data_IF_878228236768
#
_entry.id   IF_878228236768
#
_cell.length_a   1.000
_cell.length_b   1.000
_cell.length_c   1.000
_cell.angle_alpha   90.00
_cell.angle_beta   90.00
_cell.angle_gamma   90.00
#
_symmetry.space_group_name_H-M   'P 1'
#
loop_
_entity.id
_entity.type
_entity.pdbx_description
1 polymer ?
#
# COMPACT_ATOMS: atom_id res chain seq x y z
N UNK A 1 20.46 -3.46 5.09
CA UNK A 1 19.79 -4.42 3.97
C UNK A 1 18.46 -4.70 4.56
N UNK A 2 17.36 -4.66 3.95
CA UNK A 2 15.84 -5.29 4.55
C UNK A 2 15.58 -4.40 5.46
N UNK A 3 16.04 -3.44 5.38
CA UNK A 3 14.99 -2.16 6.40
C UNK A 3 14.32 -1.06 6.09
N UNK A 4 14.21 -1.50 4.84
CA UNK A 4 13.54 -0.62 3.90
C UNK A 4 11.82 -1.07 3.41
N UNK A 5 10.90 -0.34 3.90
CA UNK A 5 9.48 -0.55 3.68
C UNK A 5 8.53 0.00 2.18
N UNK A 6 8.72 -0.45 1.15
CA UNK A 6 7.80 0.37 0.60
C UNK A 6 6.47 -0.12 0.23
N UNK A 7 5.55 0.77 0.20
CA UNK A 7 4.02 0.78 0.02
C UNK A 7 3.48 1.71 -0.61
N UNK A 8 2.82 1.01 -1.92
CA UNK A 8 2.31 2.19 -2.83
C UNK A 8 0.72 1.69 -2.69
N UNK A 9 0.04 2.62 -2.99
CA UNK A 9 -1.55 3.11 -2.59
C UNK A 9 -1.57 3.80 -4.28
N UNK A 10 -3.11 2.77 -4.86
CA UNK A 10 -3.51 3.29 -5.84
C UNK A 10 -5.19 3.41 -6.03
N UNK A 11 -5.20 4.46 -6.81
CA UNK A 11 -6.08 5.01 -6.35
C UNK A 11 -6.92 6.05 -7.21
N UNK A 12 -8.05 6.51 -7.27
CA UNK A 12 -8.53 7.35 -8.24
C UNK A 12 -8.17 8.86 -7.95
N UNK A 13 -7.20 9.56 -8.40
CA UNK A 13 -6.55 11.13 -7.89
C UNK A 13 -7.66 11.27 -7.17
N UNK A 14 -7.84 11.61 -6.04
CA UNK A 14 -8.50 12.43 -4.85
C UNK A 14 -7.83 13.28 -3.51
N UNK A 15 -8.11 14.15 -2.66
CA UNK A 15 -7.60 14.72 -1.99
C UNK A 15 -7.35 13.66 -0.74
N UNK A 16 -7.80 12.96 -0.40
CA UNK A 16 -8.59 11.47 0.40
C UNK A 16 -7.35 11.19 0.56
N UNK A 17 -6.95 10.59 -0.64
CA UNK A 17 -5.45 9.59 -0.56
C UNK A 17 -4.77 10.15 0.66
N UNK A 18 -4.40 11.55 -0.29
CA UNK A 18 -2.96 12.02 0.46
C UNK A 18 -3.30 11.84 1.65
N UNK A 19 -4.87 12.51 2.49
CA UNK A 19 -4.32 12.76 3.91
C UNK A 19 -4.45 10.45 4.57
N UNK A 20 -4.39 10.18 3.15
CA UNK A 20 -4.40 9.02 4.44
C UNK A 20 -3.27 8.64 4.23
N UNK A 21 -2.24 8.94 3.37
CA UNK A 21 -0.58 8.18 3.34
C UNK A 21 0.13 9.23 4.29
N UNK A 22 -0.62 10.63 4.53
CA UNK A 22 -0.40 11.49 5.43
C UNK A 22 0.20 10.95 6.93
N UNK A 23 -1.54 10.40 7.31
CA UNK A 23 -1.73 9.71 8.28
C UNK A 23 -0.74 8.36 8.66
N UNK A 24 -0.33 7.60 7.82
CA UNK A 24 -0.16 6.55 7.87
C UNK A 24 1.93 6.52 7.88
N UNK A 25 2.07 7.63 7.25
CA UNK A 25 3.64 8.11 7.17
C UNK A 25 3.56 8.55 8.75
N UNK A 26 2.76 9.47 9.44
CA UNK A 26 3.11 9.55 10.82
C UNK A 26 3.01 8.80 11.80
N UNK A 27 2.13 7.63 11.47
CA UNK A 27 1.85 6.25 12.30
C UNK A 27 3.01 6.02 11.89
N UNK A 28 4.02 5.22 10.84
CA UNK A 28 4.98 4.41 10.60
C UNK A 28 6.00 5.02 11.23
N UNK A 29 6.48 6.48 11.55
CA UNK A 29 7.47 7.27 12.29
C UNK A 29 6.97 7.22 13.51
N UNK A 30 6.25 7.17 14.47
CA UNK A 30 5.93 6.88 16.04
C UNK A 30 5.74 5.33 16.31
N UNK A 31 6.11 4.48 14.97
CA UNK A 31 5.50 3.02 15.40
C UNK A 31 7.15 2.10 16.14
N UNK A 32 6.52 1.35 17.13
CA UNK A 32 8.24 1.05 17.56
C UNK A 32 8.63 -0.10 17.02
N UNK A 33 7.73 -0.55 15.94
CA UNK A 33 8.15 -1.67 15.24
C UNK A 33 8.96 -1.27 14.30
N UNK A 34 8.48 0.19 13.92
CA UNK A 34 8.97 0.39 13.07
C UNK A 34 10.15 1.65 12.86
N UNK A 35 10.71 1.68 13.86
CA UNK A 35 11.53 2.69 14.58
C UNK A 35 13.33 2.71 13.27
N UNK A 36 13.65 1.80 13.36
CA UNK A 36 14.50 1.28 12.77
C UNK A 36 14.60 0.79 11.60
N UNK A 37 13.10 1.42 11.17
CA UNK A 37 13.26 1.31 9.29
C UNK A 37 13.13 2.26 8.84
N UNK A 38 13.46 2.35 7.34
CA UNK A 38 12.62 3.49 6.27
C UNK A 38 11.66 2.98 5.76
N UNK A 39 10.43 3.47 6.01
CA UNK A 39 9.26 3.18 5.06
C UNK A 39 8.86 4.26 4.41
N UNK A 40 8.27 3.91 3.49
CA UNK A 40 8.29 4.69 2.00
C UNK A 40 6.55 4.73 1.71
N UNK A 41 6.27 5.72 1.65
CA UNK A 41 4.36 5.12 1.61
C UNK A 41 4.20 6.25 0.60
N UNK A 42 3.71 6.07 -0.05
CA UNK A 42 3.12 6.40 -1.67
C UNK A 42 1.63 6.59 -2.51
N UNK A 43 1.16 7.12 -3.06
CA UNK A 43 -0.16 6.84 -3.72
C UNK A 43 0.04 7.62 -5.28
N UNK A 44 -0.52 6.90 -6.10
CA UNK A 44 -0.32 6.82 -7.37
C UNK A 44 -1.59 6.52 -8.62
N UNK A 45 -2.00 7.13 -9.41
CA UNK A 45 -2.96 6.61 -10.17
C UNK A 45 -2.44 5.10 -10.46
N UNK A 46 -4.01 4.39 -10.78
CA UNK A 46 -3.54 3.02 -11.11
C UNK A 46 -3.56 3.24 -12.67
N UNK A 47 -3.46 3.84 -13.58
CA UNK A 47 -2.87 4.09 -14.94
C UNK A 47 -1.25 4.09 -14.42
N UNK A 48 -0.70 4.46 -13.86
CA UNK A 48 1.12 4.75 -13.42
C UNK A 48 1.19 3.02 -12.91
N UNK A 49 0.59 2.51 -12.68
CA UNK A 49 1.17 1.02 -11.79
C UNK A 49 2.27 0.56 -12.15
N UNK A 50 2.35 0.56 -13.68
CA UNK A 50 3.26 -0.69 -14.19
C UNK A 50 4.35 0.29 -14.21
N UNK A 51 4.95 1.46 -14.54
CA UNK A 51 5.89 1.89 -13.74
C UNK A 51 6.63 2.01 -12.48
N UNK A 52 5.52 2.22 -11.60
CA UNK A 52 6.24 2.27 -10.15
C UNK A 52 6.05 0.66 -9.55
N UNK A 53 5.54 -0.05 -9.83
CA UNK A 53 5.37 -1.38 -9.02
C UNK A 53 6.40 -2.14 -8.90
N UNK A 54 7.94 -2.07 -9.38
CA UNK A 54 9.26 -2.55 -9.13
C UNK A 54 9.56 -1.79 -7.99
N UNK A 55 9.21 -0.45 -7.50
CA UNK A 55 9.70 0.13 -6.44
C UNK A 55 9.29 -0.08 -5.60
N UNK A 56 8.17 -1.48 -5.41
CA UNK A 56 7.72 -1.25 -3.82
C UNK A 56 7.37 -2.10 -3.76
N UNK A 57 7.33 -2.35 -1.86
CA UNK A 57 7.48 -4.13 -1.82
C UNK A 57 5.57 -4.57 -2.03
N UNK A 58 4.68 -3.72 -1.55
CA UNK A 58 3.30 -4.45 -1.90
C UNK A 58 2.84 -3.26 -2.50
N UNK A 59 1.39 -3.35 -3.16
CA UNK A 59 0.32 -2.64 -3.90
C UNK A 59 -0.88 -2.88 -2.92
N UNK A 60 -1.44 -1.37 -2.70
CA UNK A 60 -2.67 -1.23 -1.88
C UNK A 60 -3.72 -0.78 -2.59
N UNK A 61 -4.99 -1.52 -3.24
CA UNK A 61 -6.13 -1.37 -3.94
C UNK A 61 -6.71 -0.46 -2.81
N UNK A 62 -7.34 1.18 -3.69
CA UNK A 62 -8.44 1.67 -2.56
C UNK A 62 -9.74 1.12 -3.20
N UNK A 63 -10.49 1.04 -2.03
CA UNK A 63 -12.19 0.48 -2.39
C UNK A 63 -12.98 0.76 -3.70
N UNK A 64 -12.51 2.34 -4.00
CA UNK A 64 -13.46 2.60 -5.13
C UNK A 64 -12.61 2.00 -6.38
N UNK A 65 -11.63 1.75 -6.44
CA UNK A 65 -10.79 0.99 -7.28
C UNK A 65 -11.48 -0.76 -7.40
N UNK A 66 -12.22 -1.05 -6.88
CA UNK A 66 -12.40 -2.69 -6.73
C UNK A 66 -12.60 -3.20 -8.02
N UNK A 67 -13.45 -2.53 -9.01
CA UNK A 67 -13.74 -2.84 -10.42
C UNK A 67 -12.61 -3.03 -11.06
N UNK A 68 -11.28 -2.26 -10.75
CA UNK A 68 -9.93 -2.69 -11.51
C UNK A 68 -8.98 -3.49 -11.09
N UNK A 69 -9.67 -4.50 -9.59
CA UNK A 69 -8.58 -4.79 -8.83
C UNK A 69 -8.00 -6.17 -9.59
N UNK A 70 -8.66 -6.91 -10.46
CA UNK A 70 -8.35 -8.23 -10.81
C UNK A 70 -7.40 -7.50 -12.14
N UNK A 71 -7.51 -6.25 -13.14
CA UNK A 71 -6.23 -6.25 -13.87
C UNK A 71 -5.28 -5.40 -13.15
N UNK A 72 -5.72 -4.55 -12.06
CA UNK A 72 -4.35 -4.69 -11.48
C UNK A 72 -3.33 -5.45 -10.73
N UNK A 73 -4.27 -6.49 -10.40
CA UNK A 73 -3.69 -8.01 -10.34
C UNK A 73 -2.63 -8.53 -10.64
N UNK A 74 -3.08 -8.41 -12.03
CA UNK A 74 -2.06 -9.13 -13.35
C UNK A 74 -1.22 -8.37 -13.24
N UNK A 75 -1.11 -7.00 -13.39
CA UNK A 75 0.31 -6.30 -13.55
C UNK A 75 1.42 -6.70 -12.48
N UNK A 76 0.65 -6.61 -10.90
CA UNK A 76 1.48 -7.13 -10.00
C UNK A 76 1.93 -8.71 -10.00
N UNK A 77 1.42 -9.62 -10.60
CA UNK A 77 1.87 -10.94 -10.71
C UNK A 77 2.84 -11.01 -11.46
N UNK A 78 2.46 -10.25 -12.58
CA UNK A 78 4.24 -10.26 -13.61
C UNK A 78 5.25 -9.94 -13.41
N UNK A 79 5.40 -8.83 -12.12
CA UNK A 79 6.36 -8.15 -11.25
C UNK A 79 6.84 -9.27 -10.00
N UNK A 80 5.59 -10.02 -9.78
CA UNK A 80 5.81 -10.57 -8.53
C UNK A 80 5.67 -9.99 -7.17
N UNK A 81 4.91 -8.62 -6.98
CA UNK A 81 4.48 -8.09 -6.39
C UNK A 81 3.25 -8.76 -5.33
N UNK A 82 3.05 -8.69 -4.19
CA UNK A 82 1.66 -8.85 -3.46
C UNK A 82 0.64 -7.47 -3.57
N UNK A 83 -0.45 -8.10 -3.81
CA UNK A 83 -1.37 -6.74 -3.76
C UNK A 83 -2.44 -6.94 -2.87
N UNK A 84 -3.05 -6.35 -2.29
CA UNK A 84 -4.57 -6.77 -1.52
C UNK A 84 -5.73 -5.11 -2.19
N UNK A 85 -6.52 -5.54 -1.42
CA UNK A 85 -7.47 -4.50 -1.64
C UNK A 85 -7.83 -3.89 0.07
N UNK A 86 -7.80 -2.37 0.09
CA UNK A 86 -7.99 -1.84 0.81
C UNK A 86 -8.86 -2.56 1.90
N UNK A 87 -9.18 -2.81 3.02
CA UNK A 87 -10.84 -2.65 3.95
C UNK A 87 -11.41 -1.56 3.69
N UNK A 88 -12.76 -1.94 3.04
CA UNK A 88 -13.58 -0.32 3.00
C UNK A 88 -13.65 0.42 4.19
N UNK A 89 -14.07 -0.21 4.99
CA UNK A 89 -14.51 0.31 6.75
C UNK A 89 -13.14 1.32 7.14
N UNK A 90 -11.85 0.46 6.93
CA UNK A 90 -10.98 1.15 7.34
C UNK A 90 -10.52 2.21 6.35
N UNK A 91 -10.44 2.24 5.41
CA UNK A 91 -10.65 3.20 4.54
C UNK A 91 -11.34 4.61 4.39
N UNK A 92 -12.59 4.21 4.99
CA UNK A 92 -13.69 5.18 5.07
C UNK A 92 -13.65 6.05 6.38
N UNK A 93 -12.98 4.85 7.02
CA UNK A 93 -12.57 5.78 8.41
C UNK A 93 -11.49 6.41 8.31
N UNK A 94 -10.64 6.35 7.71
CA UNK A 94 -9.34 7.03 7.14
C UNK A 94 -8.08 6.36 8.57
N UNK A 95 -8.69 5.15 8.73
CA UNK A 95 -7.68 4.37 9.86
C UNK A 95 -6.45 3.91 8.90
N UNK A 96 -5.04 5.22 9.37
CA UNK A 96 -4.03 4.67 8.90
C UNK A 96 -2.77 3.50 9.52
N UNK A 97 -3.53 2.98 10.45
CA UNK A 97 -3.09 2.67 11.52
C UNK A 97 -3.55 0.83 11.13
N UNK A 98 -4.51 0.90 10.73
CA UNK A 98 -5.19 -0.55 10.32
C UNK A 98 -4.52 -0.59 8.79
N UNK A 99 -5.01 0.30 7.85
CA UNK A 99 -4.67 0.18 6.84
C UNK A 99 -2.72 -0.42 6.47
N UNK A 100 -1.93 0.50 7.25
CA UNK A 100 -0.59 0.17 7.39
C UNK A 100 -0.21 -1.05 7.83
N UNK A 101 -1.20 -1.76 9.18
CA UNK A 101 -1.53 -3.24 9.37
C UNK A 101 -1.32 -4.14 8.31
N UNK A 102 -2.82 -3.70 7.30
CA UNK A 102 -2.48 -4.34 6.31
C UNK A 102 -1.39 -4.82 5.33
N UNK A 103 -1.12 -3.54 5.04
CA UNK A 103 0.14 -3.68 3.78
C UNK A 103 1.22 -4.38 4.13
N UNK A 104 1.86 -4.29 6.27
CA UNK A 104 2.54 -5.17 6.60
C UNK A 104 1.93 -6.52 6.13
N UNK A 105 1.30 -6.62 6.75
CA UNK A 105 1.01 -8.31 6.83
C UNK A 105 0.99 -8.77 5.28
N UNK A 106 0.66 -7.88 4.34
CA UNK A 106 0.45 -8.36 2.98
C UNK A 106 1.96 -8.94 2.13
N UNK A 107 2.76 -7.93 3.17
CA UNK A 107 4.28 -8.10 2.82
C UNK A 107 4.84 -8.91 3.40
N UNK A 108 4.33 -9.32 4.58
CA UNK A 108 4.96 -10.42 5.24
C UNK A 108 4.12 -11.47 5.00
N UNK A 109 3.08 -12.33 4.37
CA UNK A 109 2.61 -13.10 3.17
C UNK A 109 3.32 -13.67 2.63
N UNK A 110 3.64 -12.70 1.59
CA UNK A 110 4.35 -12.91 0.25
C UNK A 110 5.42 -13.65 0.44
N UNK A 111 6.15 -13.44 1.50
CA UNK A 111 7.31 -13.83 1.78
C UNK A 111 7.73 -15.08 2.59
N UNK A 112 6.62 -15.63 2.83
CA UNK A 112 6.66 -17.17 3.47
C UNK A 112 6.51 -17.79 2.47
N UNK A 113 6.87 -19.04 1.88
CA UNK A 113 6.70 -19.48 0.94
C UNK A 113 7.11 -21.01 1.11
#
# INVERSE_FOLDING_TARGET
MGNKISILLVCNLGASTGIMVAKMRTIAEKSEKLKNREVVIDARPAGDLKEYVKKYDCVLVGPQMKHKFNDLKKICDSYNKPIDLINTEDYGMADGGKILLQALRVISNSKKI
#
